data_IF_312071534408
#
_entry.id   IF_312071534408
#
_cell.length_a   1.000
_cell.length_b   1.000
_cell.length_c   1.000
_cell.angle_alpha   90.00
_cell.angle_beta   90.00
_cell.angle_gamma   90.00
#
_symmetry.space_group_name_H-M   'P 1'
#
loop_
_entity.id
_entity.type
_entity.pdbx_description
1 polymer ?
#
# COMPACT_ATOMS: atom_id res chain seq x y z
N UNK A 1 -3.70 13.84 36.51
CA UNK A 1 -2.52 12.99 35.86
C UNK A 1 -3.69 12.45 34.77
N UNK A 2 -5.15 11.31 35.59
CA UNK A 2 -6.01 10.90 34.90
C UNK A 2 -6.53 11.43 33.69
N UNK A 3 -6.51 12.54 33.57
CA UNK A 3 -7.59 13.29 32.93
C UNK A 3 -6.45 13.44 31.09
N UNK A 4 -5.02 14.13 32.17
CA UNK A 4 -4.19 14.28 31.15
C UNK A 4 -3.42 12.60 30.51
N UNK A 5 -3.45 11.75 30.48
CA UNK A 5 -3.30 10.63 30.90
C UNK A 5 -4.57 9.78 29.63
N UNK A 6 -5.77 10.25 29.96
CA UNK A 6 -6.94 10.18 29.23
C UNK A 6 -6.74 11.18 27.67
N UNK A 7 -6.44 12.05 27.61
CA UNK A 7 -6.43 13.09 26.37
C UNK A 7 -5.40 12.81 25.53
N UNK A 8 -4.03 12.12 25.91
CA UNK A 8 -3.46 11.43 25.14
C UNK A 8 -3.46 10.20 24.60
N UNK A 9 -4.18 9.62 25.23
CA UNK A 9 -5.09 8.11 24.37
C UNK A 9 -6.00 8.20 23.58
N UNK A 10 -6.57 9.65 23.56
CA UNK A 10 -7.77 9.84 22.73
C UNK A 10 -6.75 10.35 21.60
N UNK A 11 -5.38 10.89 21.64
CA UNK A 11 -4.80 11.72 20.56
C UNK A 11 -4.50 10.53 19.84
N UNK A 12 -3.73 9.26 20.47
CA UNK A 12 -3.09 8.28 19.88
C UNK A 12 -4.53 7.34 19.14
N UNK A 13 -5.40 7.33 19.19
CA UNK A 13 -6.48 6.53 19.05
C UNK A 13 -6.98 7.50 17.56
N UNK A 14 -7.33 8.68 17.72
CA UNK A 14 -7.27 9.45 16.20
C UNK A 14 -6.72 9.48 15.47
N UNK A 15 -4.93 8.94 15.83
CA UNK A 15 -4.15 9.29 14.62
C UNK A 15 -3.86 7.67 14.12
N UNK A 16 -4.49 6.53 14.73
CA UNK A 16 -4.70 5.19 14.09
C UNK A 16 -5.97 5.09 12.95
N UNK A 17 -6.20 6.01 13.26
CA UNK A 17 -8.20 5.92 12.38
C UNK A 17 -7.26 6.39 10.94
N UNK A 18 -6.50 8.12 11.18
CA UNK A 18 -6.37 8.27 10.03
C UNK A 18 -5.52 7.92 8.73
N UNK A 19 -4.48 6.81 9.60
CA UNK A 19 -3.88 6.33 9.03
C UNK A 19 -4.32 4.71 8.46
N UNK A 20 -5.68 4.40 8.63
CA UNK A 20 -6.06 3.40 8.11
C UNK A 20 -6.65 3.16 6.32
N UNK A 21 -7.10 4.75 6.70
CA UNK A 21 -7.87 4.50 5.17
C UNK A 21 -7.08 4.63 4.40
N UNK A 22 -6.31 3.68 3.38
CA UNK A 22 -5.96 4.21 2.25
C UNK A 22 -7.05 3.86 1.11
N UNK A 23 -7.07 4.09 0.24
CA UNK A 23 -8.26 4.39 -0.91
C UNK A 23 -7.96 3.31 -1.25
N UNK A 24 -9.16 2.06 -1.55
CA UNK A 24 -8.98 0.41 -2.27
C UNK A 24 -7.86 1.32 -3.76
N UNK A 25 -6.90 0.26 -4.00
CA UNK A 25 -6.54 0.44 -5.28
C UNK A 25 -7.79 -0.30 -6.08
N UNK A 26 -7.85 1.05 -7.28
CA UNK A 26 -9.07 -0.17 -8.21
C UNK A 26 -9.18 -1.06 -9.06
N UNK A 27 -9.21 -2.39 -8.91
CA UNK A 27 -9.09 -3.70 -9.00
C UNK A 27 -9.17 -3.58 -10.43
N UNK A 28 -9.73 -2.64 -11.21
CA UNK A 28 -9.90 -3.00 -12.95
C UNK A 28 -8.51 -2.27 -13.50
N UNK A 29 -7.43 -1.85 -12.60
CA UNK A 29 -6.25 -1.32 -13.20
C UNK A 29 -4.82 -1.78 -12.51
N UNK A 30 -5.42 -2.73 -11.72
CA UNK A 30 -4.58 -3.62 -11.30
C UNK A 30 -4.43 -5.03 -11.63
N UNK A 31 -2.81 -5.42 -12.45
CA UNK A 31 -2.79 -6.88 -12.38
C UNK A 31 -1.70 -7.63 -11.37
N UNK A 32 -2.46 -8.58 -10.72
CA UNK A 32 -2.27 -9.41 -9.94
C UNK A 32 -2.39 -10.68 -9.92
N UNK A 33 -0.80 -11.42 -9.43
CA UNK A 33 -0.88 -13.03 -9.93
C UNK A 33 -0.83 -13.87 -8.49
N UNK A 34 -1.21 -14.68 -8.53
CA UNK A 34 -0.94 -15.75 -7.40
C UNK A 34 0.50 -16.28 -7.10
N UNK A 35 1.07 -16.56 -8.35
CA UNK A 35 2.50 -17.04 -8.46
C UNK A 35 3.64 -16.45 -9.10
N UNK A 36 4.95 -16.25 -8.33
CA UNK A 36 5.71 -15.57 -8.90
C UNK A 36 6.02 -16.22 -10.58
N UNK A 37 6.39 -15.36 -11.20
CA UNK A 37 7.27 -15.63 -12.05
C UNK A 37 8.25 -16.53 -12.38
N UNK A 38 8.31 -17.47 -13.28
CA UNK A 38 9.17 -18.30 -13.43
C UNK A 38 9.91 -18.47 -14.65
N UNK A 39 9.74 -17.29 -15.89
CA UNK A 39 10.01 -17.02 -17.17
C UNK A 39 9.78 -15.52 -17.51
N UNK A 40 10.72 -14.89 -18.08
CA UNK A 40 10.65 -13.31 -18.19
C UNK A 40 9.79 -13.16 -19.03
N UNK A 41 8.88 -13.94 -19.98
CA UNK A 41 7.43 -13.20 -20.67
C UNK A 41 6.06 -13.48 -19.28
N UNK A 42 6.64 -14.24 -18.08
CA UNK A 42 5.76 -13.82 -17.15
C UNK A 42 5.42 -12.50 -16.48
N UNK A 43 7.04 -12.07 -16.18
CA UNK A 43 7.34 -10.98 -16.08
C UNK A 43 6.54 -9.50 -16.21
N UNK A 44 6.61 -8.62 -14.82
CA UNK A 44 5.49 -7.42 -14.80
C UNK A 44 6.66 -6.36 -15.92
N UNK A 45 6.08 -5.73 -17.20
CA UNK A 45 6.86 -5.11 -17.76
C UNK A 45 6.45 -3.56 -17.10
N UNK A 46 7.76 -2.98 -16.36
CA UNK A 46 7.50 -1.08 -15.85
C UNK A 46 8.78 -0.58 -16.72
N UNK A 47 8.17 0.57 -16.85
CA UNK A 47 9.42 1.64 -17.54
C UNK A 47 9.35 3.18 -17.70
N UNK A 48 9.37 4.01 -18.16
CA UNK A 48 9.80 5.37 -18.35
C UNK A 48 9.95 6.02 -19.37
N UNK A 49 9.80 4.91 -20.90
CA UNK A 49 9.64 5.48 -21.97
C UNK A 49 11.12 5.88 -22.28
N UNK A 50 12.37 5.89 -21.18
CA UNK A 50 13.84 5.50 -21.50
C UNK A 50 14.61 4.03 -20.97
N UNK A 51 14.18 3.73 -19.75
CA UNK A 51 14.40 3.06 -19.53
C UNK A 51 13.25 1.80 -19.07
N UNK A 52 13.42 0.21 -19.29
CA UNK A 52 12.65 -0.70 -18.79
C UNK A 52 13.03 -1.51 -17.96
N UNK A 53 12.32 -2.06 -17.16
CA UNK A 53 12.66 -3.52 -15.85
C UNK A 53 11.37 -4.46 -16.17
N UNK A 54 11.90 -5.46 -15.89
CA UNK A 54 11.04 -6.68 -15.46
C UNK A 54 10.92 -7.22 -14.24
N UNK A 55 9.69 -7.49 -13.35
CA UNK A 55 9.73 -8.14 -11.87
C UNK A 55 8.96 -9.25 -12.20
#
# INVERSE_FOLDING_TARGET
MKKVAAAISILLAVHRIACAVQPAADSSVVMWYETPANHFTQSLPLGNGRLGMMV
#
